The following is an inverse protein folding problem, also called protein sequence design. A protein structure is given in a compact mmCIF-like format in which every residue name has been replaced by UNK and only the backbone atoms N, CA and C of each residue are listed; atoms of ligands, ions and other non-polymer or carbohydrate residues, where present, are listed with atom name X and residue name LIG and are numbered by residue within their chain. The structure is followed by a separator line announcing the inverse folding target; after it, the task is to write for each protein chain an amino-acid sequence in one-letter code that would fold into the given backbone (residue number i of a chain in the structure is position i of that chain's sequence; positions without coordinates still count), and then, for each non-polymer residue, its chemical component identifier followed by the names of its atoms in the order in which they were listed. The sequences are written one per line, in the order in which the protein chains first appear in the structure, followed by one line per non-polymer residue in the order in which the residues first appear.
data_IF_978079296100
#
_entry.id   IF_978079296100
#
_cell.length_a   1.000
_cell.length_b   1.000
_cell.length_c   1.000
_cell.angle_alpha   90.00
_cell.angle_beta   90.00
_cell.angle_gamma   90.00
#
_symmetry.space_group_name_H-M   'P 1'
#
loop_
_entity.id
_entity.type
_entity.pdbx_description
1 polymer ?
#
# COMPACT_ATOMS: atom_id res chain seq x y z
N UNK A 1 -12.84 -21.94 -9.10
CA UNK A 1 -11.77 -20.32 -9.93
C UNK A 1 -11.58 -19.77 -8.68
N UNK A 2 -12.13 -18.97 -8.10
CA UNK A 2 -11.48 -17.94 -6.93
C UNK A 2 -10.71 -18.15 -6.25
N UNK A 3 -11.07 -19.36 -5.63
CA UNK A 3 -9.84 -20.39 -4.87
C UNK A 3 -8.17 -20.59 -5.23
N UNK A 4 -8.67 -21.10 -6.55
CA UNK A 4 -7.05 -21.88 -7.36
C UNK A 4 -6.58 -20.38 -7.30
N UNK A 5 -7.02 -19.30 -7.94
CA UNK A 5 -6.37 -18.38 -8.03
C UNK A 5 -5.55 -17.05 -7.06
N UNK A 6 -6.75 -17.56 -5.87
CA UNK A 6 -6.18 -16.75 -4.73
C UNK A 6 -4.84 -18.15 -4.71
N UNK A 7 -4.84 -19.08 -4.74
CA UNK A 7 -3.54 -19.94 -3.75
C UNK A 7 -2.50 -19.57 -5.05
N UNK A 8 -2.42 -19.45 -6.14
CA UNK A 8 -1.75 -18.97 -7.36
C UNK A 8 -0.82 -18.38 -7.07
N UNK A 9 -1.84 -16.87 -6.72
CA UNK A 9 -1.73 -15.81 -6.83
C UNK A 9 -0.76 -15.33 -5.53
N UNK A 10 -0.96 -16.09 -4.26
CA UNK A 10 -0.14 -15.91 -2.93
C UNK A 10 1.35 -16.39 -3.47
N UNK A 11 1.17 -17.59 -3.95
CA UNK A 11 2.71 -18.51 -3.90
C UNK A 11 3.18 -17.58 -4.97
N UNK A 12 3.01 -17.27 -6.10
CA UNK A 12 3.59 -16.70 -7.03
C UNK A 12 3.99 -15.07 -6.14
N UNK A 13 3.40 -14.17 -5.25
CA UNK A 13 3.30 -13.41 -4.64
C UNK A 13 4.54 -13.64 -3.42
N UNK A 14 4.76 -14.79 -2.68
CA UNK A 14 5.53 -15.53 -1.77
C UNK A 14 6.99 -15.08 -2.69
N UNK A 15 6.88 -16.06 -3.73
CA UNK A 15 8.53 -15.99 -4.10
C UNK A 15 9.06 -14.85 -4.78
N UNK A 16 8.09 -13.46 -5.08
CA UNK A 16 8.67 -12.46 -5.61
C UNK A 16 8.66 -11.10 -3.78
N UNK A 17 8.04 -11.37 -3.35
CA UNK A 17 8.11 -10.54 -2.08
C UNK A 17 7.57 -10.94 -0.72
N UNK A 18 8.34 -11.86 -0.27
CA UNK A 18 8.34 -12.61 0.79
C UNK A 18 7.88 -11.79 2.30
N UNK A 19 8.40 -10.61 2.10
CA UNK A 19 7.75 -9.40 3.31
C UNK A 19 6.77 -9.41 3.51
N UNK A 20 5.38 -9.80 2.06
CA UNK A 20 4.30 -9.02 1.98
C UNK A 20 3.20 -9.78 3.42
N UNK A 21 2.34 -8.89 3.75
CA UNK A 21 1.42 -8.91 4.64
C UNK A 21 -0.11 -8.90 3.76
N UNK A 22 -0.19 -10.50 4.74
CA UNK A 22 -1.90 -10.49 3.71
C UNK A 22 -2.56 -10.00 4.75
N UNK A 23 -3.60 -9.89 5.16
CA UNK A 23 -4.69 -9.01 5.58
C UNK A 23 -6.33 -9.44 5.16
N UNK A 24 -7.02 -10.24 5.75
CA UNK A 24 -8.16 -10.50 5.36
C UNK A 24 -9.45 -10.74 7.17
N UNK A 25 -10.61 -11.52 6.15
CA UNK A 25 -11.34 -11.07 7.68
C UNK A 25 -11.79 -13.12 8.56
N UNK A 26 -10.79 -13.46 7.94
CA UNK A 26 -11.04 -14.82 8.52
C UNK A 26 -12.40 -15.35 7.94
N UNK A 27 -13.37 -15.06 7.09
CA UNK A 27 -15.05 -15.51 6.63
C UNK A 27 -14.75 -16.65 6.03
N UNK A 28 -16.02 -17.23 5.73
CA UNK A 28 -15.93 -18.63 4.40
C UNK A 28 -15.91 -17.90 3.21
N UNK A 29 -15.16 -18.14 2.08
CA UNK A 29 -14.82 -17.94 0.89
C UNK A 29 -13.23 -17.66 1.04
N UNK A 30 -12.94 -16.82 -0.15
CA UNK A 30 -11.65 -16.26 -0.31
C UNK A 30 -11.18 -16.14 0.92
N UNK A 31 -11.34 -15.62 2.06
CA UNK A 31 -10.51 -15.10 3.28
C UNK A 31 -10.17 -16.20 3.58
N UNK A 32 -10.64 -16.95 4.14
CA UNK A 32 -10.31 -18.50 4.41
C UNK A 32 -8.66 -18.97 3.53
N UNK A 33 -9.14 -19.10 2.24
CA UNK A 33 -8.28 -19.47 1.28
C UNK A 33 -6.95 -18.43 1.39
N UNK A 34 -7.15 -17.21 1.52
CA UNK A 34 -6.19 -16.39 1.51
C UNK A 34 -5.31 -16.74 2.83
N UNK A 35 -6.01 -16.78 3.69
CA UNK A 35 -5.05 -16.85 5.33
C UNK A 35 -4.07 -18.03 5.15
N UNK A 36 -5.00 -19.32 4.34
CA UNK A 36 -4.00 -20.86 4.62
C UNK A 36 -2.82 -20.68 3.00
N UNK A 37 -3.27 -19.82 2.40
CA UNK A 37 -2.01 -19.74 1.49
C UNK A 37 -1.41 -19.06 1.49
N UNK A 38 -1.09 -18.30 2.36
CA UNK A 38 -0.41 -17.18 3.33
C UNK A 38 0.50 -18.07 3.83
N UNK A 39 -0.04 -19.03 5.35
CA UNK A 39 -0.06 -19.35 5.77
C UNK A 39 1.58 -20.58 5.08
N UNK A 40 0.97 -21.64 3.86
CA UNK A 40 1.73 -22.42 3.67
C UNK A 40 2.79 -22.07 2.78
N UNK A 41 2.72 -20.62 2.54
CA UNK A 41 3.86 -20.31 1.58
C UNK A 41 4.65 -19.20 2.63
N UNK A 42 5.08 -19.09 3.46
CA UNK A 42 5.75 -18.40 4.33
C UNK A 42 5.20 -16.70 5.14
N UNK A 43 3.99 -16.62 4.60
CA UNK A 43 3.69 -15.47 4.57
C UNK A 43 3.17 -14.77 5.60
N UNK A 44 3.26 -14.09 6.38
CA UNK A 44 2.77 -13.39 7.43
C UNK A 44 0.83 -12.90 7.15
N UNK A 45 0.32 -13.27 8.14
CA UNK A 45 -0.83 -12.92 8.18
C UNK A 45 -1.76 -12.27 9.33
N UNK A 46 -2.95 -11.53 9.05
CA UNK A 46 -3.82 -10.84 10.21
C UNK A 46 -5.08 -11.22 9.87
N UNK A 47 -5.81 -11.63 10.63
CA UNK A 47 -6.72 -11.94 10.36
C UNK A 47 -7.85 -10.73 11.39
N UNK A 48 -8.59 -10.09 10.40
CA UNK A 48 -9.23 -9.18 11.22
C UNK A 48 -10.75 -9.26 11.59
N UNK A 49 -11.28 -9.47 12.68
CA UNK A 49 -12.42 -10.48 13.29
C UNK A 49 -13.76 -9.47 13.68
N UNK A 50 -14.65 -10.12 13.20
CA UNK A 50 -16.21 -9.15 13.14
C UNK A 50 -16.58 -9.48 14.76
N UNK A 51 -15.80 -9.74 15.79
CA UNK A 51 -16.30 -10.26 17.01
C UNK A 51 -15.18 -10.33 17.79
N UNK A 52 -15.42 -10.37 19.53
CA UNK A 52 -14.45 -10.26 20.42
C UNK A 52 -13.34 -11.61 20.57
N UNK A 53 -12.39 -11.41 20.95
CA UNK A 53 -10.85 -12.18 20.98
C UNK A 53 -11.67 -13.84 21.97
N UNK A 54 -12.57 -13.42 22.71
CA UNK A 54 -12.50 -14.57 23.72
C UNK A 54 -13.63 -16.18 22.58
N UNK A 55 -13.41 -15.89 20.95
CA UNK A 55 -14.28 -17.00 20.13
C UNK A 55 -13.56 -16.56 18.85
N UNK A 56 -14.00 -17.91 18.24
CA UNK A 56 -13.49 -17.77 16.81
C UNK A 56 -14.89 -18.19 15.59
N UNK A 57 -15.07 -16.85 14.36
CA UNK A 57 -15.98 -17.14 14.01
C UNK A 57 -15.58 -17.29 12.37
N UNK A 58 -15.80 -18.04 11.49
CA UNK A 58 -16.49 -19.38 12.13
C UNK A 58 -15.95 -20.27 12.97
N UNK A 59 -16.31 -21.43 13.74
CA UNK A 59 -15.48 -22.41 14.37
C UNK A 59 -14.56 -23.05 13.41
N UNK A 60 -15.19 -23.29 12.39
CA UNK A 60 -14.27 -24.33 11.42
C UNK A 60 -13.17 -23.67 11.01
N UNK A 61 -13.11 -22.59 11.18
CA UNK A 61 -11.53 -21.58 10.84
C UNK A 61 -10.69 -22.02 12.13
N UNK A 62 -10.88 -22.28 13.13
CA UNK A 62 -10.10 -22.35 14.57
C UNK A 62 -9.02 -22.82 14.05
N UNK A 63 -8.54 -23.96 13.24
CA UNK A 63 -7.28 -24.18 13.23
C UNK A 63 -6.15 -23.43 12.54
N UNK A 64 -6.60 -22.74 11.15
CA UNK A 64 -6.02 -21.79 10.69
C UNK A 64 -5.97 -20.25 11.86
N UNK A 65 -6.81 -20.21 12.48
CA UNK A 65 -6.46 -19.23 13.37
C UNK A 65 -5.23 -19.21 14.38
N UNK A 66 -5.09 -20.96 14.84
CA UNK A 66 -3.63 -21.17 15.61
C UNK A 66 -2.90 -21.14 15.23
N UNK A 67 -2.60 -21.12 13.99
CA UNK A 67 -2.07 -21.17 12.74
C UNK A 67 -1.61 -19.72 12.40
N UNK A 68 -2.31 -19.00 12.66
CA UNK A 68 -1.59 -17.53 12.30
C UNK A 68 -0.99 -16.90 13.47
N UNK A 69 -1.23 -17.08 14.63
CA UNK A 69 -0.55 -16.71 15.61
C UNK A 69 0.90 -16.69 15.75
N UNK A 70 1.37 -18.01 15.27
CA UNK A 70 3.19 -18.06 14.87
C UNK A 70 3.54 -17.19 13.28
N UNK A 71 2.50 -16.63 12.61
CA UNK A 71 2.67 -16.13 11.32
C UNK A 71 2.61 -14.90 10.86
N UNK A 72 1.45 -14.11 12.39
CA UNK A 72 1.10 -12.73 11.95
C UNK A 72 0.05 -13.29 13.03
N UNK A 73 -1.14 -12.89 13.59
CA UNK A 73 -1.80 -12.59 14.70
C UNK A 73 -3.90 -12.36 13.97
N UNK A 74 -4.05 -12.29 15.06
CA UNK A 74 -5.74 -11.79 15.09
C UNK A 74 -6.07 -10.52 15.89
N UNK A 75 -6.95 -9.73 15.25
CA UNK A 75 -6.92 -8.24 15.40
C UNK A 75 -8.26 -8.30 15.79
N UNK A 76 -8.99 -7.17 16.51
CA UNK A 76 -10.56 -6.65 16.19
C UNK A 76 -10.47 -5.43 17.21
N UNK A 77 -11.36 -4.88 16.80
CA UNK A 77 -11.82 -3.63 17.69
C UNK A 77 -13.28 -4.34 18.63
N UNK A 78 -13.63 -5.19 18.47
CA UNK A 78 -14.90 -5.86 19.17
C UNK A 78 -14.33 -6.17 20.76
N UNK A 79 -15.24 -5.66 21.65
CA UNK A 79 -14.76 -5.94 22.67
C UNK A 79 -15.45 -7.34 22.67
N UNK A 80 -14.66 -8.10 24.11
CA UNK A 80 -15.23 -9.55 24.62
C UNK A 80 -16.27 -9.78 24.39
N UNK A 81 -16.96 -11.22 24.37
CA UNK A 81 -18.44 -10.82 24.18
C UNK A 81 -19.40 -10.47 23.20
N UNK A 82 -18.66 -10.13 22.27
CA UNK A 82 -19.28 -9.42 21.29
C UNK A 82 -19.64 -10.54 19.76
N UNK A 83 -21.08 -10.71 19.61
CA UNK A 83 -21.27 -11.50 18.69
C UNK A 83 -20.57 -11.13 17.16
N UNK A 84 -20.60 -12.29 16.18
CA UNK A 84 -20.36 -12.39 14.87
C UNK A 84 -21.57 -11.77 14.07
N UNK A 85 -21.76 -10.72 14.34
CA UNK A 85 -23.21 -10.20 13.50
C UNK A 85 -23.01 -9.29 12.24
N UNK A 86 -23.79 -9.43 11.10
CA UNK A 86 -23.76 -9.14 9.87
C UNK A 86 -22.96 -7.52 9.99
N UNK A 87 -23.64 -6.74 11.01
CA UNK A 87 -23.20 -5.30 11.05
C UNK A 87 -21.54 -5.32 11.41
N UNK A 88 -21.51 -5.92 12.05
CA UNK A 88 -19.71 -6.13 12.53
C UNK A 88 -18.84 -6.44 11.31
N UNK A 89 -18.92 -7.53 10.46
CA UNK A 89 -18.56 -7.84 9.08
C UNK A 89 -18.34 -6.00 8.32
N UNK A 90 -19.71 -5.34 8.25
CA UNK A 90 -19.23 -4.51 7.50
C UNK A 90 -18.52 -3.41 8.05
N UNK A 91 -18.83 -3.19 9.55
CA UNK A 91 -17.60 -2.55 10.04
C UNK A 91 -16.78 -2.58 10.41
N UNK A 92 -15.97 -4.29 10.13
CA UNK A 92 -14.74 -4.52 10.06
C UNK A 92 -14.06 -3.94 8.91
N UNK A 93 -14.27 -4.51 7.89
CA UNK A 93 -13.87 -4.22 6.53
C UNK A 93 -13.46 -3.02 6.05
N UNK A 94 -13.37 -1.96 7.10
CA UNK A 94 -12.96 -0.50 7.01
C UNK A 94 -11.88 -0.78 7.41
N UNK A 95 -11.37 -1.41 8.49
CA UNK A 95 -10.36 -1.92 8.64
C UNK A 95 -9.25 -2.72 7.92
N UNK A 96 -9.52 -3.97 7.55
CA UNK A 96 -9.04 -4.68 6.18
C UNK A 96 -8.43 -3.20 5.59
N UNK A 97 -9.14 -2.62 4.81
CA UNK A 97 -9.11 -1.80 3.74
C UNK A 97 -8.04 -0.56 3.89
N UNK A 98 -7.98 -0.27 5.49
CA UNK A 98 -7.59 1.43 5.55
C UNK A 98 -6.35 0.35 6.11
N UNK A 99 -5.48 -0.86 6.51
CA UNK A 99 -4.44 -1.71 6.99
C UNK A 99 -3.59 -1.62 5.67
N UNK A 100 -4.32 -1.87 4.88
CA UNK A 100 -3.84 -2.14 3.60
C UNK A 100 -3.43 -1.36 2.71
N UNK A 101 -2.13 -1.54 1.79
CA UNK A 101 -1.46 -0.55 0.79
C UNK A 101 -2.54 -0.70 -0.41
N UNK A 102 -3.05 -2.37 -0.85
CA UNK A 102 -3.97 -2.59 -1.66
C UNK A 102 -5.03 -3.24 -1.54
N UNK A 103 -6.13 -3.71 -2.16
CA UNK A 103 -7.44 -4.38 -1.60
C UNK A 103 -7.55 -4.81 -3.22
N UNK A 104 -7.44 -6.91 -3.39
CA UNK A 104 -8.02 -7.31 -4.01
C UNK A 104 -8.79 -8.36 -4.20
N UNK A 105 -9.49 -7.88 -5.04
CA UNK A 105 -11.15 -8.52 -5.38
C UNK A 105 -10.87 -9.90 -6.39
N UNK A 106 -11.06 -11.14 -6.03
CA UNK A 106 -10.26 -12.59 -6.19
C UNK A 106 -11.81 -13.11 -6.95
N UNK A 107 -12.79 -12.95 -6.52
CA UNK A 107 -14.15 -13.27 -6.80
C UNK A 107 -15.32 -12.62 -5.87
N UNK A 108 -16.09 -12.63 -6.56
CA UNK A 108 -17.31 -11.88 -5.91
C UNK A 108 -18.17 -12.06 -6.83
N UNK A 109 -19.55 -12.24 -6.11
CA UNK A 109 -21.10 -11.99 -6.71
C UNK A 109 -21.38 -10.22 -6.89
N UNK A 110 -22.79 -9.91 -7.65
CA UNK A 110 -22.69 -8.02 -7.95
C UNK A 110 -22.91 -7.74 -6.38
N UNK A 111 -23.31 -8.36 -4.96
CA UNK A 111 -23.88 -7.81 -3.41
C UNK A 111 -22.64 -8.40 -3.38
N UNK A 112 -21.49 -8.81 -3.38
CA UNK A 112 -20.91 -9.37 -2.84
C UNK A 112 -20.02 -8.46 -1.20
N UNK A 113 -19.92 -9.32 -0.05
CA UNK A 113 -19.08 -8.58 0.66
C UNK A 113 -18.09 -7.83 0.03
N UNK A 114 -16.91 -7.89 -0.38
CA UNK A 114 -15.72 -7.48 -1.19
C UNK A 114 -16.21 -6.83 -1.71
N UNK A 115 -16.66 -6.16 -2.40
CA UNK A 115 -17.47 -5.11 -2.92
C UNK A 115 -17.47 -3.75 -2.09
N UNK A 116 -18.40 -4.17 -0.88
CA UNK A 116 -17.94 -3.06 0.25
C UNK A 116 -16.52 -3.01 0.71
N UNK A 117 -15.67 -3.87 0.56
CA UNK A 117 -14.57 -3.74 1.33
C UNK A 117 -13.42 -2.54 0.18
N UNK A 118 -13.68 -2.96 -1.27
CA UNK A 118 -13.41 -2.11 -2.32
C UNK A 118 -13.86 -0.39 -2.05
N UNK A 119 -15.00 -0.46 -2.17
CA UNK A 119 -15.50 0.63 -2.36
C UNK A 119 -14.76 1.47 -0.79
N UNK A 120 -14.87 0.92 0.49
CA UNK A 120 -13.93 1.76 1.21
C UNK A 120 -12.89 1.75 0.98
N UNK A 121 -12.05 1.27 0.40
CA UNK A 121 -10.29 1.12 0.03
C UNK A 121 -10.24 2.94 -0.41
N UNK A 122 -10.99 2.45 -1.73
CA UNK A 122 -11.36 3.92 -3.19
C UNK A 122 -11.73 5.25 -1.95
N UNK A 123 -12.55 5.05 -0.83
CA UNK A 123 -12.59 6.24 -0.34
C UNK A 123 -11.58 6.97 0.34
N UNK A 124 -10.67 5.67 1.20
CA UNK A 124 -9.11 5.90 1.70
C UNK A 124 -7.75 6.09 0.68
N UNK A 125 -8.69 6.09 -0.68
CA UNK A 125 -7.23 6.37 -1.74
C UNK A 125 -6.20 5.67 -1.82
N UNK A 126 -6.90 4.30 -1.06
CA UNK A 126 -5.75 2.61 -1.57
C UNK A 126 -6.18 2.10 -2.76
N UNK A 127 -5.41 1.67 -3.35
CA UNK A 127 -5.38 0.46 -4.92
C UNK A 127 -6.16 -0.49 -4.52
N UNK A 128 -7.24 -0.32 -5.56
CA UNK A 128 -7.63 -1.61 -5.94
C UNK A 128 -7.78 -2.36 -6.82
N UNK A 129 -7.62 -3.99 -7.10
CA UNK A 129 -7.96 -4.53 -8.00
C UNK A 129 -8.45 -5.74 -8.00
N UNK A 130 -8.72 -6.22 -9.31
CA UNK A 130 -9.92 -7.11 -9.17
C UNK A 130 -9.45 -8.17 -10.47
N UNK A 131 -9.72 -9.86 -9.84
CA UNK A 131 -9.26 -10.84 -11.10
C UNK A 131 -10.72 -10.65 -12.14
N UNK A 132 -10.37 -10.68 -13.37
CA UNK A 132 -11.84 -10.63 -14.41
C UNK A 132 -12.31 -12.12 -14.31
N UNK A 133 -13.40 -12.41 -14.85
CA UNK A 133 -14.34 -13.64 -14.68
C UNK A 133 -14.88 -13.66 -16.18
N UNK A 134 -15.59 -14.94 -16.44
CA UNK A 134 -16.56 -15.26 -17.20
C UNK A 134 -17.84 -14.08 -17.11
N UNK A 135 -17.78 -13.72 -17.87
CA UNK A 135 -19.21 -12.81 -18.28
C UNK A 135 -20.58 -13.14 -17.66
N UNK A 136 -21.02 -14.57 -17.95
CA UNK A 136 -22.22 -15.26 -17.24
C UNK A 136 -21.78 -16.15 -16.40
N UNK A 137 -20.94 -15.61 -15.45
CA UNK A 137 -20.73 -16.09 -13.91
C UNK A 137 -21.03 -15.35 -12.85
N UNK A 138 -21.53 -15.94 -12.25
CA UNK A 138 -22.18 -15.24 -11.19
C UNK A 138 -21.14 -14.78 -10.02
N UNK A 139 -20.54 -15.46 -9.59
CA UNK A 139 -19.38 -14.78 -8.78
C UNK A 139 -18.14 -14.46 -9.39
N UNK A 140 -18.08 -13.86 -10.72
CA UNK A 140 -17.40 -13.14 -11.27
C UNK A 140 -18.02 -11.77 -11.32
N UNK A 141 -19.39 -11.81 -11.58
CA UNK A 141 -19.64 -10.26 -11.96
C UNK A 141 -19.47 -8.96 -10.72
N UNK A 142 -19.16 -9.05 -9.73
CA UNK A 142 -18.73 -8.37 -9.15
C UNK A 142 -17.57 -7.73 -9.00
N UNK A 143 -16.64 -8.67 -9.42
CA UNK A 143 -15.42 -8.63 -9.88
C UNK A 143 -15.33 -7.62 -11.60
N UNK A 144 -16.03 -8.25 -12.67
CA UNK A 144 -16.43 -7.62 -13.76
C UNK A 144 -16.79 -6.21 -13.88
N UNK A 145 -17.60 -6.03 -12.92
CA UNK A 145 -18.32 -4.29 -12.31
C UNK A 145 -16.84 -3.87 -12.01
N UNK A 146 -16.06 -3.53 -10.71
CA UNK A 146 -15.43 -2.75 -10.60
C UNK A 146 -14.47 -2.42 -11.70
N UNK A 147 -14.16 -3.55 -12.34
CA UNK A 147 -13.19 -3.18 -13.84
C UNK A 147 -14.16 -2.75 -14.16
N UNK A 148 -15.24 -2.53 -14.89
CA UNK A 148 -16.08 -2.00 -16.07
C UNK A 148 -16.24 -0.53 -15.35
N UNK A 149 -16.81 -0.41 -14.19
CA UNK A 149 -16.63 1.04 -13.36
C UNK A 149 -15.20 1.73 -12.92
N UNK A 150 -14.34 1.03 -13.13
CA UNK A 150 -12.92 1.80 -12.98
C UNK A 150 -12.75 1.85 -11.14
N UNK A 151 -13.29 1.19 -10.31
CA UNK A 151 -12.95 1.11 -9.25
C UNK A 151 -12.28 0.00 -8.74
N UNK A 152 -11.62 -0.55 -10.06
CA UNK A 152 -10.82 -1.48 -9.52
C UNK A 152 -9.44 -1.87 -10.84
N UNK A 153 -8.08 -1.62 -10.56
CA UNK A 153 -7.65 -2.09 -11.69
C UNK A 153 -7.80 -3.37 -12.40
N UNK A 154 -7.79 -3.98 -13.53
CA UNK A 154 -7.55 -5.23 -13.95
C UNK A 154 -6.14 -6.27 -13.64
N UNK A 155 -6.02 -7.09 -13.25
CA UNK A 155 -4.55 -8.05 -12.59
C UNK A 155 -4.82 -9.59 -13.29
N UNK A 156 -3.91 -10.03 -13.47
CA UNK A 156 -4.15 -11.35 -13.99
C UNK A 156 -3.16 -12.77 -13.59
N UNK A 157 -1.92 -11.59 -12.51
CA UNK A 157 -1.04 -12.46 -12.07
C UNK A 157 -0.83 -11.80 -11.00
N UNK A 158 0.25 -12.18 -10.25
CA UNK A 158 1.11 -11.57 -9.26
C UNK A 158 2.67 -10.50 -9.72
N UNK A 159 2.89 -11.32 -10.74
CA UNK A 159 3.83 -10.41 -11.63
C UNK A 159 3.35 -8.95 -11.88
N UNK A 160 1.96 -9.29 -12.73
CA UNK A 160 0.96 -7.68 -13.10
C UNK A 160 1.19 -6.76 -12.37
N UNK A 161 0.53 -7.56 -10.67
CA UNK A 161 0.20 -6.48 -9.54
C UNK A 161 1.22 -6.07 -8.97
N UNK A 162 2.46 -6.60 -9.02
CA UNK A 162 3.55 -6.11 -8.30
C UNK A 162 4.66 -5.21 -9.57
N UNK A 163 4.12 -4.91 -10.55
CA UNK A 163 4.62 -4.33 -11.98
C UNK A 163 4.33 -3.47 -11.59
N UNK A 164 2.22 -3.29 -11.43
CA UNK A 164 1.87 -1.91 -11.60
C UNK A 164 1.50 -1.43 -9.31
N UNK A 165 1.92 -2.02 -8.69
CA UNK A 165 1.63 -1.46 -7.80
C UNK A 165 3.55 -0.70 -7.75
N UNK A 166 4.69 -1.07 -8.35
CA UNK A 166 6.11 -0.36 -8.73
C UNK A 166 6.61 -1.44 -7.49
N UNK A 167 6.56 -2.05 -7.34
CA UNK A 167 7.07 -2.78 -6.00
C UNK A 167 8.17 -4.21 -7.01
N UNK A 168 8.21 -4.08 -8.07
CA UNK A 168 9.64 -4.51 -8.66
C UNK A 168 10.36 -4.22 -7.94
N UNK A 169 11.46 -4.62 -7.04
CA UNK A 169 12.85 -4.72 -6.88
C UNK A 169 13.42 -4.67 -8.49
N UNK A 170 14.05 -3.58 -8.82
CA UNK A 170 15.08 -3.23 -10.54
C UNK A 170 16.30 -4.53 -10.10
N UNK A 171 16.31 -5.52 -10.01
CA UNK A 171 17.20 -6.28 -9.98
C UNK A 171 18.41 -6.44 -10.90
N UNK A 172 18.49 -5.15 -11.80
CA UNK A 172 19.30 -4.75 -12.86
C UNK A 172 20.53 -3.77 -11.78
N UNK A 173 20.28 -3.54 -10.98
CA UNK A 173 20.73 -2.10 -10.18
C UNK A 173 22.06 -2.95 -9.58
N UNK A 174 22.24 -4.16 -9.14
CA UNK A 174 23.37 -4.54 -8.44
C UNK A 174 24.65 -4.88 -8.91
N UNK A 175 25.27 -4.23 -9.82
CA UNK A 175 26.57 -4.20 -10.59
C UNK A 175 26.75 -2.78 -11.05
N UNK A 176 26.47 -2.09 -10.48
CA UNK A 176 27.45 -0.56 -10.52
C UNK A 176 27.78 -0.24 -9.05
N UNK A 177 28.43 0.29 -8.68
CA UNK A 177 29.57 1.03 -7.76
C UNK A 177 28.12 2.01 -7.56
N UNK A 178 28.31 2.76 -6.19
CA UNK A 178 26.78 3.73 -5.56
C UNK A 178 27.46 4.77 -6.77
N UNK A 179 26.74 5.10 -8.12
CA UNK A 179 26.60 6.13 -8.44
C UNK A 179 25.67 6.65 -7.75
N UNK A 180 26.05 7.70 -6.86
CA UNK A 180 25.23 9.36 -6.60
C UNK A 180 24.35 9.52 -7.27
N UNK A 181 23.56 8.98 -7.37
CA UNK A 181 22.21 9.64 -8.20
C UNK A 181 22.73 11.11 -8.21
N UNK A 182 22.65 11.48 -9.58
CA UNK A 182 22.92 13.13 -9.11
C UNK A 182 21.67 13.44 -9.06
N UNK A 183 21.09 14.02 -8.21
CA UNK A 183 19.94 14.53 -7.31
C UNK A 183 19.35 15.08 -7.89
N UNK A 184 20.09 16.37 -9.25
CA UNK A 184 19.74 17.54 -9.30
C UNK A 184 19.52 17.47 -11.04
N UNK A 185 18.91 17.51 -11.85
CA UNK A 185 19.19 17.94 -13.52
C UNK A 185 20.25 19.49 -13.13
N UNK A 186 20.81 19.57 -14.08
CA UNK A 186 21.50 20.60 -14.66
C UNK A 186 21.29 21.96 -13.53
N UNK A 187 22.12 22.48 -12.50
CA UNK A 187 21.92 23.10 -11.58
C UNK A 187 22.79 24.33 -12.28
N UNK A 188 22.34 25.41 -12.01
CA UNK A 188 23.49 26.78 -12.72
C UNK A 188 24.29 26.93 -11.09
N UNK A 189 25.51 27.77 -11.87
CA UNK A 189 26.41 28.22 -10.72
C UNK A 189 26.21 28.92 -9.54
N UNK A 190 25.16 29.22 -9.52
CA UNK A 190 23.87 30.20 -8.15
C UNK A 190 23.21 29.40 -7.52
N UNK A 191 22.35 28.45 -8.25
CA UNK A 191 22.19 27.36 -7.63
C UNK A 191 22.78 25.91 -6.58
N UNK A 192 23.89 25.97 -7.80
CA UNK A 192 24.98 25.00 -7.12
C UNK A 192 25.55 25.37 -5.70
N UNK A 193 25.59 26.47 -5.67
CA UNK A 193 26.29 27.36 -4.45
C UNK A 193 25.42 27.32 -3.21
N UNK A 194 23.59 27.69 -3.62
CA UNK A 194 22.86 27.41 -2.52
C UNK A 194 22.51 26.02 -1.99
N UNK A 195 22.32 25.29 -2.76
CA UNK A 195 22.43 23.87 -2.67
C UNK A 195 23.78 23.15 -2.04
N UNK A 196 25.15 23.47 -1.86
CA UNK A 196 26.10 23.22 -1.24
C UNK A 196 26.02 24.23 0.38
N UNK A 197 25.45 24.95 0.79
CA UNK A 197 25.32 25.65 1.30
C UNK A 197 24.02 24.53 2.68
N UNK A 198 23.00 24.49 1.87
CA UNK A 198 21.62 23.98 2.76
C UNK A 198 22.14 22.70 2.75
N UNK A 199 23.58 21.50 2.07
CA UNK A 199 23.81 21.10 2.25
C UNK A 199 24.43 20.76 3.70
N UNK A 200 25.46 21.47 3.82
CA UNK A 200 26.11 21.72 5.37
C UNK A 200 25.19 22.40 6.76
N UNK A 201 23.83 22.15 6.32
CA UNK A 201 22.93 22.59 7.23
C UNK A 201 21.25 21.61 7.44
N UNK A 202 21.92 20.86 7.53
CA UNK A 202 20.32 19.64 7.49
C UNK A 202 19.18 20.32 8.31
N UNK A 203 19.24 21.55 8.99
CA UNK A 203 17.82 22.04 9.79
C UNK A 203 17.25 23.09 8.67
N UNK A 204 18.35 23.25 7.64
CA UNK A 204 17.71 24.39 6.33
C UNK A 204 18.34 25.57 7.19
N UNK A 205 17.95 26.86 6.11
CA UNK A 205 18.47 28.11 6.30
C UNK A 205 16.92 29.41 6.40
N UNK A 206 17.27 30.08 6.86
CA UNK A 206 16.30 31.32 6.44
C UNK A 206 16.77 31.73 5.12
N UNK A 207 15.89 32.85 4.43
CA UNK A 207 16.44 33.39 3.10
C UNK A 207 17.78 34.10 3.44
N UNK A 208 17.16 35.36 4.67
CA UNK A 208 18.48 36.57 5.25
C UNK A 208 19.48 35.52 5.14
N UNK A 209 19.87 34.29 6.09
CA UNK A 209 21.30 33.98 5.81
C UNK A 209 21.63 33.39 4.50
N UNK A 210 20.89 32.81 3.21
CA UNK A 210 21.05 32.29 2.30
C UNK A 210 22.03 33.42 1.46
N UNK A 211 20.98 34.46 1.48
CA UNK A 211 21.81 36.11 0.96
C UNK A 211 23.11 36.69 1.57
N UNK A 212 23.18 36.54 2.42
CA UNK A 212 24.19 36.93 3.46
C UNK A 212 25.86 35.80 2.80
N UNK A 213 25.23 34.69 3.35
CA UNK A 213 26.03 33.64 2.96
C UNK A 213 26.68 33.55 1.80
N UNK A 214 25.60 33.87 0.45
CA UNK A 214 25.90 33.17 -0.97
C UNK A 214 26.30 34.95 -1.23
N UNK A 215 26.09 35.57 -1.33
CA UNK A 215 26.08 37.45 -1.71
C UNK A 215 25.59 37.54 -2.84
N UNK A 216 24.22 36.57 -2.73
CA UNK A 216 23.72 36.86 -3.91
C UNK A 216 22.35 37.96 -3.57
N UNK A 217 22.12 38.57 -4.35
CA UNK A 217 20.70 39.73 -4.13
C UNK A 217 19.55 39.35 -3.49
N UNK A 218 19.14 39.58 -2.29
CA UNK A 218 17.42 39.18 -2.29
C UNK A 218 16.71 38.42 -2.53
N UNK A 219 16.35 39.29 -3.89
CA UNK A 219 15.29 39.43 -5.23
C UNK A 219 15.83 38.46 -6.03
N UNK A 220 17.49 38.32 -6.67
CA UNK A 220 17.50 36.94 -7.51
C UNK A 220 17.61 35.55 -6.68
N UNK A 221 18.11 35.53 -5.31
CA UNK A 221 17.38 34.62 -4.44
C UNK A 221 16.44 34.23 -4.08
N UNK A 222 15.32 34.92 -4.33
CA UNK A 222 14.13 34.19 -3.93
C UNK A 222 13.59 33.65 -5.53
N UNK A 223 14.17 34.25 -6.72
CA UNK A 223 13.88 33.60 -7.81
C UNK A 223 14.74 32.26 -7.80
N UNK A 224 15.66 32.13 -7.99
CA UNK A 224 16.90 30.62 -7.12
C UNK A 224 15.92 29.92 -6.60
N UNK A 225 15.35 30.10 -5.48
CA UNK A 225 14.97 28.99 -4.38
C UNK A 225 13.18 28.73 -4.72
N UNK A 226 12.89 29.83 -5.89
CA UNK A 226 11.77 29.45 -6.00
C UNK A 226 12.03 28.34 -7.44
N UNK A 227 12.57 28.35 -8.46
CA UNK A 227 13.20 27.44 -9.23
C UNK A 227 13.80 26.21 -8.65
N UNK A 228 14.15 25.48 -7.54
CA UNK A 228 15.15 24.75 -7.18
C UNK A 228 13.98 23.97 -6.61
N UNK A 229 13.18 24.87 -5.56
CA UNK A 229 11.42 24.30 -5.40
C UNK A 229 10.52 23.44 -6.17
N UNK A 230 10.44 24.00 -7.62
CA UNK A 230 9.66 23.79 -8.68
C UNK A 230 10.68 22.78 -9.33
N UNK A 231 11.99 22.36 -9.35
CA UNK A 231 12.86 21.09 -9.77
C UNK A 231 12.89 20.23 -9.02
N UNK A 232 12.14 20.50 -7.44
CA UNK A 232 12.02 19.48 -6.30
C UNK A 232 13.52 19.06 -5.97
N UNK A 233 13.80 20.07 -5.87
CA UNK A 233 15.71 19.97 -4.93
C UNK A 233 15.37 20.43 -3.31
N UNK A 234 14.49 21.65 -3.15
CA UNK A 234 14.56 21.96 -2.18
C UNK A 234 12.69 21.89 -1.67
N UNK A 235 12.41 22.34 -0.18
CA UNK A 235 11.15 22.55 0.56
C UNK A 235 11.31 24.22 1.20
N UNK A 236 10.00 24.22 1.26
CA UNK A 236 9.68 25.61 2.58
C UNK A 236 9.34 24.85 3.63
N UNK A 237 9.58 25.13 4.69
CA UNK A 237 9.20 24.72 5.93
C UNK A 237 8.28 26.05 7.03
N UNK A 238 7.91 25.69 7.57
CA UNK A 238 6.84 26.80 8.35
C UNK A 238 8.35 27.86 9.24
N UNK A 239 7.76 29.12 9.11
CA UNK A 239 8.68 29.85 9.19
C UNK A 239 9.55 30.39 8.17
N UNK A 240 9.76 30.08 6.65
CA UNK A 240 10.53 30.91 6.15
C UNK A 240 11.66 29.99 5.99
N UNK A 241 12.05 28.82 6.33
CA UNK A 241 13.24 27.74 6.56
C UNK A 241 13.17 27.02 5.06
N UNK A 242 14.52 27.12 4.20
CA UNK A 242 14.63 25.91 3.50
C UNK A 242 15.05 24.98 3.19
N UNK A 243 14.82 23.60 2.87
CA UNK A 243 15.81 22.60 3.59
C UNK A 243 15.65 21.69 1.74
N UNK A 244 17.00 21.11 2.06
CA UNK A 244 17.24 20.30 0.97
C UNK A 244 15.83 18.80 1.03
N UNK A 245 15.30 18.53 0.33
CA UNK A 245 14.58 16.94 0.44
C UNK A 245 15.21 15.91 0.41
#
# INVERSE_FOLDING_TARGET
YGQDICIRFLEELAAMLPEVLVVSGLAYGIDIHAHRAALANHLNTIGVLAHGLDRIYPSAHRKTAIEMLEQGGLLTEFMSGTNPDRQNFVRRNRIVAGMSDATIVVESADKGGALITAGVAGSYHRDCFAFPGRINDEFSAGCNQLIKSNQAALILSAKDFVETMGWSEDKEKTSSTPRQRELFPDLSEEEEKVVGLLKSRPDGLQINTLVVDTNIPVNRMSALLFELEMKGVLRVLAGGIYRLL
#
